data_IF_777814974622
#
_entry.id   IF_777814974622
#
_cell.length_a   1.000
_cell.length_b   1.000
_cell.length_c   1.000
_cell.angle_alpha   90.00
_cell.angle_beta   90.00
_cell.angle_gamma   90.00
#
_symmetry.space_group_name_H-M   'P 1'
#
loop_
_entity.id
_entity.type
_entity.pdbx_description
1 polymer ?
#
# COMPACT_ATOMS: atom_id res chain seq x y z
N UNK A 1 -50.83 38.11 22.69
CA UNK A 1 -49.23 37.78 22.15
C UNK A 1 -49.28 36.40 21.95
N UNK A 2 -49.52 36.16 20.71
CA UNK A 2 -48.31 34.43 20.22
C UNK A 2 -47.41 34.40 20.19
N UNK A 3 -46.43 33.62 20.84
CA UNK A 3 -45.20 33.27 21.10
C UNK A 3 -45.19 31.72 19.66
N UNK A 4 -44.83 32.25 18.57
CA UNK A 4 -44.47 31.25 17.92
C UNK A 4 -43.01 29.69 17.99
N UNK A 5 -43.15 29.01 17.81
CA UNK A 5 -42.56 28.26 18.07
C UNK A 5 -40.97 28.02 17.01
N UNK A 6 -39.72 28.28 17.10
CA UNK A 6 -38.89 28.46 16.33
C UNK A 6 -38.28 26.66 16.20
N UNK A 7 -38.73 25.92 14.85
CA UNK A 7 -38.63 24.83 15.08
C UNK A 7 -36.92 24.66 14.11
N UNK A 8 -35.91 24.50 15.44
CA UNK A 8 -34.91 23.78 15.07
C UNK A 8 -34.75 22.86 14.04
N UNK A 9 -34.52 23.19 12.63
CA UNK A 9 -34.38 21.87 11.73
C UNK A 9 -32.50 21.64 11.95
N UNK A 10 -32.53 20.56 13.17
CA UNK A 10 -30.95 19.58 13.10
C UNK A 10 -30.93 18.83 11.98
N UNK A 11 -29.86 19.82 10.64
CA UNK A 11 -28.98 18.86 9.56
C UNK A 11 -27.82 18.27 10.25
N UNK A 12 -28.11 16.73 10.52
CA UNK A 12 -27.21 15.94 10.51
C UNK A 12 -26.51 15.80 9.09
N UNK A 13 -25.30 16.08 9.29
CA UNK A 13 -24.45 15.92 8.31
C UNK A 13 -23.55 14.63 8.44
N UNK A 14 -24.47 13.56 7.99
CA UNK A 14 -23.48 12.06 7.89
C UNK A 14 -22.20 12.53 6.94
N UNK A 15 -21.29 12.43 7.98
CA UNK A 15 -19.95 12.49 6.74
C UNK A 15 -19.72 11.03 6.78
N UNK A 16 -19.69 11.23 5.25
CA UNK A 16 -18.75 10.16 4.48
C UNK A 16 -17.70 9.88 5.52
N UNK A 17 -17.24 9.04 6.33
CA UNK A 17 -15.97 8.79 6.81
C UNK A 17 -15.27 7.63 5.67
N UNK A 18 -14.74 8.71 4.62
CA UNK A 18 -13.55 7.97 3.60
C UNK A 18 -12.48 7.18 4.54
N UNK A 19 -12.44 6.38 5.07
CA UNK A 19 -11.42 5.73 5.06
C UNK A 19 -10.38 5.74 4.57
N UNK A 20 -9.77 6.90 5.07
CA UNK A 20 -8.25 7.54 4.27
C UNK A 20 -7.66 5.94 4.32
N UNK A 21 -7.66 4.92 2.88
CA UNK A 21 -6.69 4.02 3.24
C UNK A 21 -5.01 4.73 3.55
N UNK A 22 -4.66 3.99 5.03
CA UNK A 22 -3.61 4.40 5.30
C UNK A 22 -2.46 3.94 4.39
N UNK A 23 -1.55 4.70 3.50
CA UNK A 23 -0.53 4.46 2.91
C UNK A 23 0.70 3.91 3.77
N UNK A 24 0.12 2.75 4.57
CA UNK A 24 1.32 2.17 5.32
C UNK A 24 0.96 0.72 4.56
N UNK A 25 2.09 -0.22 4.86
CA UNK A 25 2.03 -1.81 4.16
C UNK A 25 0.35 -2.25 4.81
N UNK A 26 -0.56 -2.15 3.85
CA UNK A 26 -1.75 -3.22 4.41
C UNK A 26 -1.86 -3.63 3.48
N UNK A 27 -2.07 -5.28 3.57
CA UNK A 27 -2.56 -6.45 2.27
C UNK A 27 -3.93 -6.86 3.03
N UNK A 28 -4.70 -7.51 2.16
CA UNK A 28 -5.49 -8.23 2.43
C UNK A 28 -4.94 -8.97 2.70
N UNK A 29 -5.93 -10.44 2.75
CA UNK A 29 -5.61 -11.50 2.99
C UNK A 29 -5.41 -12.30 2.19
N UNK A 30 -4.35 -12.51 1.48
CA UNK A 30 -3.97 -13.62 0.26
C UNK A 30 -3.61 -14.53 0.42
N UNK A 31 -3.74 -16.03 -0.31
CA UNK A 31 -2.70 -17.14 0.17
C UNK A 31 -1.42 -16.92 -0.07
N UNK A 32 -0.37 -17.22 0.43
CA UNK A 32 0.89 -17.12 0.33
C UNK A 32 1.49 -17.13 -1.41
N UNK A 33 0.38 -18.39 -2.16
CA UNK A 33 1.35 -18.80 -3.55
C UNK A 33 0.34 -17.21 -4.31
N UNK A 34 -0.88 -16.49 -3.85
CA UNK A 34 -1.14 -15.64 -4.75
C UNK A 34 -0.39 -13.78 -4.48
N UNK A 35 -0.23 -14.32 -2.76
CA UNK A 35 0.71 -13.18 -2.64
C UNK A 35 1.82 -13.13 -3.40
N UNK A 36 3.12 -13.87 -3.77
CA UNK A 36 3.63 -14.29 -4.27
C UNK A 36 4.02 -14.04 -5.75
N UNK A 37 2.84 -14.56 -6.30
CA UNK A 37 2.64 -14.33 -7.75
C UNK A 37 2.73 -12.57 -8.20
N UNK A 38 1.26 -12.11 -6.98
CA UNK A 38 1.34 -10.44 -6.99
C UNK A 38 2.39 -9.91 -7.13
N UNK A 39 3.34 -10.46 -6.07
CA UNK A 39 4.50 -9.73 -5.65
C UNK A 39 5.84 -9.86 -6.16
N UNK A 40 6.10 -11.05 -7.29
CA UNK A 40 6.71 -11.09 -8.42
C UNK A 40 6.42 -10.09 -10.12
N UNK A 41 5.29 -10.25 -10.21
CA UNK A 41 4.73 -9.43 -11.44
C UNK A 41 4.87 -7.69 -10.50
N UNK A 42 4.19 -7.39 -9.77
CA UNK A 42 4.67 -6.29 -9.42
C UNK A 42 6.15 -5.61 -9.59
N UNK A 43 7.07 -6.60 -8.97
CA UNK A 43 8.30 -6.15 -9.14
C UNK A 43 9.11 -6.03 -10.29
N UNK A 44 8.22 -7.34 -11.30
CA UNK A 44 9.00 -6.88 -12.62
C UNK A 44 8.58 -5.73 -13.72
N UNK A 45 7.25 -4.73 -13.25
CA UNK A 45 7.09 -3.67 -13.69
C UNK A 45 8.16 -2.93 -12.98
N UNK A 46 8.33 -2.90 -11.69
CA UNK A 46 9.13 -1.85 -10.89
C UNK A 46 10.56 -1.83 -10.94
N UNK A 47 11.28 -3.01 -11.64
CA UNK A 47 12.55 -3.05 -12.28
C UNK A 47 12.67 -2.23 -13.19
N UNK A 48 11.76 -1.61 -14.22
CA UNK A 48 11.74 -1.06 -15.05
C UNK A 48 11.79 0.20 -15.00
N UNK A 49 11.51 0.70 -13.90
CA UNK A 49 11.28 2.53 -13.93
C UNK A 49 12.18 2.68 -12.44
N UNK A 50 12.64 1.68 -11.84
CA UNK A 50 14.13 1.74 -10.72
C UNK A 50 14.27 0.66 -10.78
N UNK A 51 15.93 0.78 -11.76
CA UNK A 51 16.66 -0.76 -12.00
C UNK A 51 17.49 -0.73 -10.04
N UNK A 52 18.11 -1.89 -9.97
CA UNK A 52 18.45 -1.99 -8.60
C UNK A 52 19.92 -1.59 -8.34
N UNK A 53 20.79 -1.32 -9.86
CA UNK A 53 21.63 -1.14 -9.26
C UNK A 53 21.93 0.50 -8.87
N UNK A 54 20.65 1.16 -9.02
CA UNK A 54 21.33 2.86 -8.43
C UNK A 54 19.72 2.97 -7.57
N UNK A 55 19.09 2.32 -6.87
CA UNK A 55 17.74 2.41 -6.57
C UNK A 55 18.13 1.68 -5.05
N UNK A 56 17.64 2.38 -4.31
CA UNK A 56 17.97 1.97 -2.68
C UNK A 56 15.95 2.38 -2.02
N UNK A 57 15.47 1.63 -1.62
CA UNK A 57 14.33 1.28 -1.40
C UNK A 57 13.75 1.29 0.29
N UNK A 58 13.04 2.45 0.46
CA UNK A 58 12.94 1.52 2.44
C UNK A 58 11.13 1.12 1.89
N UNK A 59 10.63 0.30 2.59
CA UNK A 59 9.87 -0.38 2.96
C UNK A 59 9.30 -0.82 3.98
N UNK A 60 7.81 -0.29 4.76
CA UNK A 60 7.35 -1.36 6.37
C UNK A 60 6.76 -2.04 5.57
N UNK A 61 6.85 -3.32 5.95
CA UNK A 61 6.70 -4.21 5.98
C UNK A 61 6.49 -5.25 7.71
N UNK A 62 6.06 -4.62 8.59
CA UNK A 62 6.47 -4.88 10.21
C UNK A 62 4.90 -5.81 10.50
N UNK A 63 4.69 -6.11 9.64
CA UNK A 63 3.47 -6.76 10.42
C UNK A 63 3.34 -8.33 10.15
N UNK A 64 3.54 -8.89 11.04
CA UNK A 64 3.93 -10.58 11.07
C UNK A 64 3.18 -11.37 9.77
N UNK A 65 1.81 -11.39 9.92
CA UNK A 65 1.01 -11.51 8.86
C UNK A 65 0.59 -11.20 7.23
N UNK A 66 1.87 -9.99 7.16
CA UNK A 66 1.91 -9.29 6.06
C UNK A 66 2.77 -10.38 4.74
N UNK A 67 1.66 -11.46 4.38
CA UNK A 67 2.58 -12.01 3.45
C UNK A 67 2.80 -11.51 2.16
N UNK A 68 2.06 -10.63 1.54
CA UNK A 68 2.42 -9.76 0.35
C UNK A 68 3.85 -8.87 0.89
N UNK A 69 3.76 -8.19 1.99
CA UNK A 69 5.03 -7.44 2.23
C UNK A 69 5.94 -8.11 2.25
N UNK A 70 5.98 -9.75 3.02
CA UNK A 70 7.22 -10.27 3.07
C UNK A 70 8.00 -10.45 1.66
N UNK A 71 7.09 -11.03 0.91
CA UNK A 71 6.81 -11.48 -0.75
C UNK A 71 8.05 -10.28 -1.72
N UNK A 72 6.94 -9.33 -1.27
CA UNK A 72 7.71 -7.73 -1.98
C UNK A 72 8.78 -7.98 -1.13
N UNK A 73 9.27 -7.83 -0.28
CA UNK A 73 11.13 -7.69 0.52
C UNK A 73 11.65 -8.63 0.04
N UNK A 74 11.32 -9.65 0.27
CA UNK A 74 12.22 -10.61 -0.56
C UNK A 74 12.12 -10.61 -2.03
N UNK A 75 11.34 -10.76 -2.80
CA UNK A 75 11.71 -10.26 -4.05
C UNK A 75 12.65 -9.08 -4.93
N UNK A 76 12.37 -8.03 -3.90
CA UNK A 76 13.25 -6.71 -4.06
C UNK A 76 14.90 -7.13 -3.67
N UNK A 77 15.34 -8.23 -2.49
CA UNK A 77 16.61 -8.87 -2.60
C UNK A 77 16.93 -9.77 -3.35
N UNK A 78 16.20 -9.97 -3.26
CA UNK A 78 16.67 -11.34 -4.57
C UNK A 78 16.78 -10.47 -6.66
N UNK A 79 16.73 -9.60 -6.49
CA UNK A 79 16.38 -8.77 -7.45
C UNK A 79 17.71 -7.04 -7.04
N UNK A 80 18.71 -7.48 -6.59
CA UNK A 80 19.53 -6.76 -5.74
C UNK A 80 19.47 -5.49 -4.88
N UNK A 81 18.26 -4.92 -4.91
CA UNK A 81 17.44 -3.81 -4.30
C UNK A 81 18.51 -3.75 -2.86
N UNK A 82 18.78 -2.76 -2.66
CA UNK A 82 19.03 -2.35 -1.21
C UNK A 82 17.80 -1.67 -0.42
N UNK A 83 17.63 -2.89 0.67
CA UNK A 83 16.39 -2.47 1.30
C UNK A 83 16.43 -2.04 2.53
N UNK A 84 15.72 -1.01 3.27
CA UNK A 84 15.83 -0.33 4.12
C UNK A 84 14.26 -0.90 5.27
N UNK A 85 14.46 -1.55 5.83
CA UNK A 85 12.83 -1.85 6.76
C UNK A 85 12.66 -0.98 7.57
N UNK A 86 11.36 -0.73 7.77
CA UNK A 86 11.11 -0.14 8.91
C UNK A 86 10.94 1.37 9.04
N UNK A 87 9.78 2.16 9.39
CA UNK A 87 9.45 3.88 9.00
C UNK A 87 10.43 4.27 9.98
N UNK A 88 11.26 4.03 11.07
CA UNK A 88 12.48 4.78 11.57
C UNK A 88 13.72 5.23 10.87
N UNK A 89 13.88 3.86 10.34
CA UNK A 89 15.16 3.80 9.47
C UNK A 89 14.92 4.04 8.58
N UNK A 90 14.07 4.22 7.50
CA UNK A 90 13.64 4.80 6.42
C UNK A 90 13.79 6.96 6.38
N UNK A 91 13.16 6.93 7.55
CA UNK A 91 13.38 8.12 8.37
C UNK A 91 14.53 9.14 8.16
N UNK A 92 15.84 8.15 8.47
CA UNK A 92 16.95 8.11 9.17
C UNK A 92 17.87 8.42 7.69
N UNK A 93 17.48 7.72 6.97
CA UNK A 93 18.16 7.79 5.37
C UNK A 93 17.63 8.25 4.37
N UNK A 94 18.05 9.11 4.05
CA UNK A 94 17.35 10.17 2.79
C UNK A 94 17.89 9.71 1.36
N UNK A 95 18.55 8.57 1.12
CA UNK A 95 19.02 8.33 0.13
C UNK A 95 17.76 6.91 -0.28
N UNK A 96 16.79 6.80 0.29
CA UNK A 96 16.17 6.01 0.56
C UNK A 96 14.69 6.11 -0.33
N UNK A 97 14.54 6.13 -1.18
CA UNK A 97 12.97 6.06 -1.77
C UNK A 97 12.02 5.36 -1.27
N UNK A 98 11.06 5.80 -0.59
CA UNK A 98 10.28 5.18 0.47
C UNK A 98 9.43 4.73 -0.63
N UNK A 99 9.28 2.92 -0.45
CA UNK A 99 8.11 2.42 -0.93
C UNK A 99 6.82 1.79 0.16
N UNK A 100 6.23 1.80 -0.74
CA UNK A 100 4.59 2.13 -0.14
C UNK A 100 3.73 1.20 -1.00
N UNK A 101 2.79 0.07 -0.45
CA UNK A 101 1.76 -0.17 -1.08
C UNK A 101 0.56 -1.12 -0.44
N UNK A 102 -0.18 -0.90 -0.78
CA UNK A 102 -1.87 -1.26 -0.64
C UNK A 102 -1.93 -2.92 -1.49
N UNK A 103 -3.01 -3.96 -0.92
CA UNK A 103 -3.14 -4.96 -1.41
C UNK A 103 -4.30 -4.47 -0.57
N UNK A 104 -5.61 -4.84 -1.70
CA UNK A 104 -7.06 -4.74 -1.60
C UNK A 104 -7.83 -6.27 -2.46
N UNK A 105 -8.94 -6.49 -2.30
CA UNK A 105 -9.99 -7.21 -2.37
C UNK A 105 -11.26 -6.64 -2.89
N UNK A 106 -11.66 -5.68 -3.74
CA UNK A 106 -12.63 -5.03 -4.25
C UNK A 106 -14.01 -6.22 -4.52
N UNK A 107 -13.78 -7.41 -4.88
CA UNK A 107 -14.64 -8.13 -5.02
C UNK A 107 -13.91 -9.73 -4.72
N UNK A 108 -14.85 -10.55 -4.86
CA UNK A 108 -14.14 -11.87 -4.76
C UNK A 108 -13.38 -12.32 -6.07
N UNK A 109 -12.51 -13.13 -5.61
CA UNK A 109 -11.70 -13.38 -7.04
C UNK A 109 -10.96 -12.44 -7.74
N UNK A 110 -10.96 -10.99 -7.14
CA UNK A 110 -9.84 -10.23 -8.02
C UNK A 110 -9.40 -9.38 -6.70
N UNK A 111 -8.11 -9.31 -7.02
CA UNK A 111 -7.03 -8.46 -5.89
C UNK A 111 -6.50 -7.25 -6.71
N UNK A 112 -6.12 -6.41 -5.82
CA UNK A 112 -6.09 -4.80 -6.63
C UNK A 112 -4.64 -4.75 -5.62
N UNK A 113 -3.76 -4.35 -6.13
CA UNK A 113 -1.75 -3.79 -6.01
C UNK A 113 -1.62 -2.24 -6.10
N UNK A 114 -1.18 -1.92 -5.26
CA UNK A 114 -1.13 -0.48 -5.53
C UNK A 114 0.50 -0.34 -4.84
N UNK A 115 1.37 0.14 -5.60
CA UNK A 115 2.79 0.29 -5.13
C UNK A 115 2.86 1.77 -5.45
N UNK A 116 3.33 2.74 -4.32
CA UNK A 116 3.61 3.95 -4.45
C UNK A 116 5.44 4.13 -4.19
N UNK A 117 6.05 4.60 -5.08
CA UNK A 117 7.32 4.58 -4.76
C UNK A 117 7.87 5.94 -5.29
N UNK A 118 8.29 6.52 -4.00
CA UNK A 118 8.20 8.14 -4.30
C UNK A 118 7.11 9.04 -4.71
N UNK A 119 6.85 9.60 -5.93
CA UNK A 119 5.89 10.23 -6.62
C UNK A 119 5.05 9.75 -7.50
N UNK A 120 5.17 8.79 -7.60
CA UNK A 120 4.97 7.67 -8.81
C UNK A 120 4.13 6.61 -8.04
N UNK A 121 3.16 6.28 -8.89
CA UNK A 121 2.17 5.22 -8.56
C UNK A 121 2.15 4.06 -9.64
N UNK A 122 2.14 2.80 -9.37
CA UNK A 122 2.09 1.69 -9.84
C UNK A 122 0.63 0.98 -9.04
N UNK A 123 -0.44 0.29 -10.08
CA UNK A 123 -1.53 -0.37 -10.21
C UNK A 123 -1.23 -1.39 -11.17
N UNK A 124 -1.89 -2.57 -10.33
CA UNK A 124 -2.17 -3.82 -10.87
C UNK A 124 -3.57 -4.52 -10.25
N UNK A 125 -3.97 -4.95 -11.23
CA UNK A 125 -5.34 -5.83 -10.89
C UNK A 125 -4.90 -7.54 -11.33
N UNK A 126 -5.11 -8.19 -10.08
CA UNK A 126 -5.12 -10.11 -10.54
C UNK A 126 -6.82 -10.75 -10.64
N UNK A 127 -7.07 -11.53 -10.95
CA UNK A 127 -8.02 -12.62 -10.67
C UNK A 127 -7.93 -13.99 -10.60
N UNK A 128 -8.06 -14.37 -9.71
CA UNK A 128 -7.96 -15.47 -8.80
C UNK A 128 -8.97 -16.77 -9.33
#
# INVERSE_FOLDING_TARGET
MRAAPIAALALVLTGCAMTTARLGSNAAVATAPEAQAMAADSLAELVKLYPPAISRLAIDASASDDVFGHALTDGLRKRGYAVVEGSRKAKADPSAVPLRYVVDQPMTGYYRVMLRVGEQSLTRGYTT
#
